data_IF_080441402405
#
_entry.id   IF_080441402405
#
_cell.length_a   1.000
_cell.length_b   1.000
_cell.length_c   1.000
_cell.angle_alpha   90.00
_cell.angle_beta   90.00
_cell.angle_gamma   90.00
#
_symmetry.space_group_name_H-M   'P 1'
#
loop_
_entity.id
_entity.type
_entity.pdbx_description
1 polymer ?
#
# COMPACT_ATOMS: atom_id res chain seq x y z
N UNK A 1 11.58 -2.47 22.84
CA UNK A 1 12.38 -1.83 22.32
C UNK A 1 12.72 -2.16 21.02
N UNK A 2 12.23 -0.95 20.19
CA UNK A 2 12.02 -1.31 19.12
C UNK A 2 13.63 -1.08 17.80
N UNK A 3 13.81 -2.25 17.55
CA UNK A 3 15.25 -2.51 16.79
C UNK A 3 14.89 -1.66 15.07
N UNK A 4 15.40 -1.15 14.94
CA UNK A 4 15.29 -0.63 13.29
C UNK A 4 16.35 -1.89 12.51
N UNK A 5 16.40 -2.45 11.81
CA UNK A 5 17.13 -2.84 10.91
C UNK A 5 17.36 -2.27 9.01
N UNK A 6 18.17 -1.88 9.04
CA UNK A 6 18.58 -0.93 8.43
C UNK A 6 18.84 -1.85 6.78
N UNK A 7 18.15 -1.56 5.43
CA UNK A 7 18.19 -1.54 4.22
C UNK A 7 19.89 -1.81 3.94
N UNK A 8 20.61 -3.23 2.97
CA UNK A 8 21.45 -3.34 2.75
C UNK A 8 21.09 -3.41 1.12
N UNK A 9 22.15 -2.94 0.38
CA UNK A 9 22.45 -2.96 -1.08
C UNK A 9 23.74 -3.80 -2.13
N UNK A 10 23.31 -4.62 -2.49
CA UNK A 10 24.40 -4.99 -3.29
C UNK A 10 25.02 -4.70 -4.61
N UNK A 11 26.00 -4.95 -5.06
CA UNK A 11 26.08 -4.79 -6.08
C UNK A 11 26.03 -4.65 -7.51
N UNK A 12 24.65 -6.02 -7.40
CA UNK A 12 24.15 -6.31 -8.07
C UNK A 12 22.82 -5.68 -8.77
N UNK A 13 22.33 -4.79 -7.60
CA UNK A 13 20.72 -3.98 -7.36
C UNK A 13 21.38 -2.61 -8.26
N UNK A 14 22.31 -1.66 -7.80
CA UNK A 14 22.77 -0.59 -8.53
C UNK A 14 22.49 -1.00 -10.34
N UNK A 15 22.80 -2.17 -10.98
CA UNK A 15 22.82 -2.07 -12.21
C UNK A 15 21.17 -2.63 -12.54
N UNK A 16 20.44 -3.40 -11.41
CA UNK A 16 18.77 -3.56 -12.07
C UNK A 16 18.20 -2.73 -11.86
N UNK A 17 18.32 -1.32 -10.84
CA UNK A 17 17.87 -0.26 -10.20
C UNK A 17 17.57 0.74 -11.76
N UNK A 18 18.30 0.70 -12.24
CA UNK A 18 18.61 1.24 -13.95
C UNK A 18 18.31 0.89 -14.84
N UNK A 19 17.42 -0.51 -14.78
CA UNK A 19 17.05 -1.45 -15.53
C UNK A 19 15.57 -1.67 -15.76
N UNK A 20 15.20 -1.84 -14.46
CA UNK A 20 13.12 -2.06 -14.10
C UNK A 20 13.05 -1.05 -13.36
N UNK A 21 12.09 -0.22 -14.06
CA UNK A 21 11.02 0.62 -13.70
C UNK A 21 9.73 -0.25 -13.42
N UNK A 22 9.76 -0.44 -11.97
CA UNK A 22 8.03 -0.87 -11.86
C UNK A 22 7.26 0.42 -11.65
N UNK A 23 7.16 0.64 -12.74
CA UNK A 23 6.68 2.20 -13.38
C UNK A 23 5.29 1.88 -13.08
N UNK A 24 4.42 1.23 -13.20
CA UNK A 24 3.25 0.94 -12.88
C UNK A 24 2.83 0.32 -11.04
N UNK A 25 1.67 1.14 -11.12
CA UNK A 25 0.66 0.77 -9.46
C UNK A 25 0.43 -1.00 -10.08
N UNK A 26 0.15 -1.21 -11.35
CA UNK A 26 0.08 -2.78 -12.00
C UNK A 26 0.78 -3.54 -11.59
N UNK A 27 2.02 -3.26 -12.13
CA UNK A 27 3.43 -3.87 -12.08
C UNK A 27 4.00 -4.42 -10.16
N UNK A 28 3.37 -3.17 -9.57
CA UNK A 28 3.72 -2.89 -8.06
C UNK A 28 2.48 -4.55 -7.25
N UNK A 29 1.61 -4.18 -7.56
CA UNK A 29 0.47 -4.70 -7.26
C UNK A 29 1.25 -6.83 -7.48
N UNK A 30 0.90 -6.90 -8.89
CA UNK A 30 1.37 -8.22 -9.31
C UNK A 30 2.73 -8.56 -8.42
N UNK A 31 3.91 -7.86 -8.60
CA UNK A 31 4.98 -8.40 -7.71
C UNK A 31 4.74 -8.38 -6.86
N UNK A 32 3.80 -8.17 -5.88
CA UNK A 32 3.23 -8.42 -4.30
C UNK A 32 2.82 -9.80 -4.38
N UNK A 33 1.64 -9.91 -5.19
CA UNK A 33 0.62 -11.19 -5.09
C UNK A 33 2.32 -12.36 -5.56
N UNK A 34 3.35 -11.83 -6.20
CA UNK A 34 3.91 -13.15 -6.81
C UNK A 34 4.85 -13.27 -5.51
N UNK A 35 4.92 -12.14 -4.34
CA UNK A 35 5.86 -12.93 -2.99
C UNK A 35 5.18 -13.86 -2.44
N UNK A 36 3.59 -13.69 -1.97
CA UNK A 36 2.62 -15.14 -1.94
C UNK A 36 2.84 -16.51 -2.75
N UNK A 37 2.45 -16.36 -4.11
CA UNK A 37 3.01 -17.13 -5.02
C UNK A 37 4.11 -18.25 -4.31
N UNK A 38 5.63 -17.52 -4.21
CA UNK A 38 6.94 -17.96 -4.01
C UNK A 38 6.82 -18.67 -2.66
N UNK A 39 5.86 -18.19 -1.95
CA UNK A 39 5.79 -18.71 -0.37
C UNK A 39 4.77 -19.65 -0.06
N UNK A 40 4.39 -20.15 -1.12
CA UNK A 40 3.40 -21.23 -1.17
C UNK A 40 1.80 -21.19 -1.02
N UNK A 41 1.52 -19.66 -0.58
CA UNK A 41 0.55 -19.33 -0.51
C UNK A 41 -0.88 -20.59 -1.51
N UNK A 42 -1.85 -20.49 -1.06
CA UNK A 42 -2.87 -21.08 -1.58
C UNK A 42 -4.12 -19.85 -2.02
N UNK A 43 -3.71 -19.14 -1.60
CA UNK A 43 -4.55 -17.95 -2.19
C UNK A 43 -4.05 -16.63 -1.78
N UNK A 44 -3.99 -15.87 -2.27
CA UNK A 44 -3.62 -13.86 -2.12
C UNK A 44 -4.93 -13.37 -2.46
N UNK A 45 -5.27 -12.47 -1.40
CA UNK A 45 -6.49 -11.32 -1.36
C UNK A 45 -5.90 -9.94 -1.81
N UNK A 46 -6.20 -9.34 -2.73
CA UNK A 46 -6.08 -7.88 -2.85
C UNK A 46 -7.20 -7.05 -2.45
N UNK A 47 -7.00 -6.17 -1.67
CA UNK A 47 -8.88 -5.69 -0.79
C UNK A 47 -7.84 -4.39 -1.03
N UNK A 48 -8.71 -3.34 -1.58
CA UNK A 48 -8.70 -2.15 -1.68
C UNK A 48 -9.89 -1.33 -0.88
N UNK A 49 -9.43 -0.49 0.03
CA UNK A 49 -10.52 0.17 0.59
C UNK A 49 -10.17 1.42 -0.15
N UNK A 50 -10.91 2.05 -0.93
CA UNK A 50 -11.39 3.43 -0.90
C UNK A 50 -12.24 3.90 -0.96
N UNK A 51 -13.60 3.87 0.17
CA UNK A 51 -14.24 4.20 0.73
C UNK A 51 -14.29 5.90 0.88
N UNK A 52 -13.03 6.72 1.06
CA UNK A 52 -13.18 8.07 0.89
C UNK A 52 -12.58 8.52 0.13
N UNK A 53 -12.77 7.63 -0.96
CA UNK A 53 -11.66 8.44 -2.14
C UNK A 53 -12.85 9.66 -3.21
N UNK A 54 -14.18 9.84 -2.50
CA UNK A 54 -14.92 10.61 -3.46
C UNK A 54 -15.42 11.69 -2.44
N UNK A 55 -15.14 12.70 -3.20
CA UNK A 55 -16.10 14.13 -3.03
C UNK A 55 -17.35 13.81 -2.57
N UNK A 56 -18.18 13.27 -1.93
CA UNK A 56 -19.87 12.94 -1.83
C UNK A 56 -20.68 13.84 -1.97
N UNK A 57 -21.68 14.37 -2.48
CA UNK A 57 -22.72 15.13 -2.64
C UNK A 57 -23.19 15.69 -1.29
N UNK A 58 -23.56 14.34 -0.29
CA UNK A 58 -24.29 14.12 0.85
C UNK A 58 -23.62 13.25 1.88
N UNK A 59 -23.50 13.46 3.21
CA UNK A 59 -22.95 12.15 3.82
C UNK A 59 -24.14 12.05 4.95
N UNK A 60 -23.62 10.83 5.72
CA UNK A 60 -24.35 10.45 7.33
C UNK A 60 -23.27 11.08 8.19
N UNK A 61 -24.30 11.25 9.22
CA UNK A 61 -22.95 11.50 10.58
C UNK A 61 -22.18 10.51 10.73
N UNK A 62 -22.43 9.15 10.62
CA UNK A 62 -21.20 8.25 10.98
C UNK A 62 -20.12 8.34 9.99
N UNK A 63 -20.51 8.67 8.59
CA UNK A 63 -19.54 9.03 7.86
C UNK A 63 -18.45 10.23 8.37
N UNK A 64 -19.39 11.41 8.39
CA UNK A 64 -18.73 12.15 8.84
C UNK A 64 -17.61 12.31 10.36
N UNK A 65 -18.29 11.80 11.23
CA UNK A 65 -17.34 10.82 12.69
C UNK A 65 -16.47 10.30 12.23
N UNK A 66 -16.38 9.26 11.22
CA UNK A 66 -15.25 8.70 10.43
C UNK A 66 -14.38 8.71 9.69
N UNK A 67 -14.59 10.42 9.20
CA UNK A 67 -13.41 11.64 8.68
C UNK A 67 -12.82 12.05 10.34
N UNK A 68 -13.18 12.66 10.84
CA UNK A 68 -12.80 12.87 12.11
C UNK A 68 -11.85 11.78 12.61
N UNK A 69 -12.55 10.75 13.30
CA UNK A 69 -11.19 9.67 13.63
C UNK A 69 -10.41 9.21 12.72
N UNK A 70 -10.65 9.26 11.64
CA UNK A 70 -9.16 9.37 10.39
C UNK A 70 -8.24 10.75 10.70
N UNK A 71 -8.58 11.49 11.58
CA UNK A 71 -7.97 12.84 11.88
C UNK A 71 -7.97 13.62 10.65
N UNK A 72 -9.18 13.97 9.82
CA UNK A 72 -9.51 15.16 9.28
C UNK A 72 -10.18 16.60 9.98
N UNK A 73 -9.07 17.64 9.77
CA UNK A 73 -9.80 18.47 10.03
C UNK A 73 -11.09 19.26 10.56
N UNK A 74 -11.79 19.50 11.73
CA UNK A 74 -13.04 19.67 11.91
C UNK A 74 -13.20 20.68 11.57
N UNK A 75 -12.79 21.91 11.27
CA UNK A 75 -12.99 23.12 10.82
C UNK A 75 -13.00 22.91 9.32
N UNK A 76 -12.19 22.34 8.91
CA UNK A 76 -11.87 21.93 7.08
C UNK A 76 -13.52 20.92 6.71
N UNK A 77 -13.61 20.16 7.90
CA UNK A 77 -14.81 19.73 7.41
C UNK A 77 -16.20 20.53 7.30
N UNK A 78 -16.08 21.62 8.42
CA UNK A 78 -17.04 22.15 8.59
C UNK A 78 -17.39 22.99 7.24
N UNK A 79 -16.01 23.58 6.70
CA UNK A 79 -16.04 24.41 5.64
C UNK A 79 -16.64 23.76 4.12
N UNK A 80 -16.33 22.24 4.46
CA UNK A 80 -16.71 21.55 3.35
C UNK A 80 -18.26 21.09 3.02
N UNK A 81 -18.95 20.39 4.56
CA UNK A 81 -20.23 19.87 4.56
C UNK A 81 -20.73 21.17 5.68
N UNK A 82 -22.07 21.19 5.43
CA UNK A 82 -23.03 21.65 6.07
C UNK A 82 -24.20 20.76 6.59
N UNK A 83 -24.38 21.49 7.75
CA UNK A 83 -25.42 19.89 8.59
C UNK A 83 -26.71 20.33 8.01
N UNK A 84 -27.51 19.62 8.00
CA UNK A 84 -28.97 19.16 7.45
C UNK A 84 -29.73 18.22 7.76
N UNK A 85 -30.44 18.67 8.39
CA UNK A 85 -31.45 17.43 9.31
C UNK A 85 -30.28 16.35 9.59
N UNK A 86 -30.54 15.29 9.48
CA UNK A 86 -29.87 13.93 10.06
C UNK A 86 -28.49 13.85 8.90
N UNK A 87 -28.39 14.51 7.87
CA UNK A 87 -27.29 14.69 7.16
C UNK A 87 -25.81 15.75 7.05
N UNK A 88 -24.91 15.25 6.13
CA UNK A 88 -24.10 16.60 6.15
C UNK A 88 -24.28 16.77 4.48
N UNK A 89 -24.56 18.12 4.06
CA UNK A 89 -24.21 18.35 2.85
C UNK A 89 -23.33 18.92 2.30
N UNK A 90 -22.65 18.83 1.00
CA UNK A 90 -21.38 19.69 0.79
C UNK A 90 -22.11 20.89 0.13
N UNK A 91 -21.07 21.81 0.86
CA UNK A 91 -21.55 23.27 1.26
C UNK A 91 -21.41 23.71 -0.27
N UNK A 92 -21.72 24.62 -1.44
CA UNK A 92 -21.84 25.21 -2.98
C UNK A 92 -20.76 26.09 -2.62
N UNK A 93 -20.28 26.78 -1.44
CA UNK A 93 -19.57 27.66 -1.03
C UNK A 93 -18.59 27.81 -0.64
N UNK A 94 -18.13 26.04 -0.49
CA UNK A 94 -16.66 25.80 -0.35
C UNK A 94 -15.63 26.36 -1.20
N UNK A 95 -14.65 26.71 -0.97
CA UNK A 95 -13.41 27.29 -1.98
C UNK A 95 -12.85 25.95 -2.41
N UNK A 96 -12.12 26.22 -3.51
CA UNK A 96 -11.64 25.61 -4.21
C UNK A 96 -10.15 25.06 -3.96
N UNK A 97 -9.37 25.80 -2.36
CA UNK A 97 -8.84 25.22 -1.59
C UNK A 97 -8.90 24.56 -0.77
N UNK A 98 -10.07 24.72 -0.30
CA UNK A 98 -10.71 23.68 0.81
C UNK A 98 -10.93 22.37 0.67
N UNK A 99 -11.51 22.28 -0.93
CA UNK A 99 -11.35 21.05 -1.65
C UNK A 99 -10.29 20.63 -2.06
N UNK A 100 -9.78 21.04 -2.50
CA UNK A 100 -8.26 20.55 -3.37
C UNK A 100 -7.81 20.01 -1.60
N UNK A 101 -7.08 20.75 -0.20
CA UNK A 101 -6.86 20.00 1.17
C UNK A 101 -7.82 18.76 1.38
N UNK A 102 -8.93 18.90 1.09
CA UNK A 102 -10.07 17.65 1.44
C UNK A 102 -9.25 17.11 0.42
N UNK A 103 -9.53 16.79 -0.34
CA UNK A 103 -8.91 15.82 -1.60
C UNK A 103 -7.74 15.26 -1.49
N UNK A 104 -6.81 16.14 -0.99
CA UNK A 104 -5.43 15.34 -0.60
C UNK A 104 -5.56 14.65 0.84
N UNK A 105 -6.43 15.14 2.16
CA UNK A 105 -6.56 14.00 2.79
C UNK A 105 -7.12 12.77 2.34
N UNK A 106 -8.37 13.12 2.09
CA UNK A 106 -8.84 11.65 1.29
C UNK A 106 -7.96 10.41 0.65
N UNK A 107 -7.26 11.42 -0.40
CA UNK A 107 -6.07 10.43 -0.90
C UNK A 107 -5.00 9.48 0.03
N UNK A 108 -4.76 10.02 0.91
CA UNK A 108 -4.29 9.51 2.33
C UNK A 108 -5.09 8.17 2.81
N UNK A 109 -6.25 8.21 3.01
CA UNK A 109 -6.98 7.44 3.35
C UNK A 109 -7.23 5.97 2.58
N UNK A 110 -7.26 6.22 1.35
CA UNK A 110 -7.14 4.69 0.44
C UNK A 110 -5.92 3.81 1.05
N UNK A 111 -6.21 2.68 1.04
CA UNK A 111 -5.45 1.96 1.59
C UNK A 111 -5.22 0.56 0.80
N UNK A 112 -4.30 -0.42 0.58
CA UNK A 112 -4.79 -1.34 -0.36
C UNK A 112 -3.58 -2.44 0.37
N UNK A 113 -4.55 -3.75 0.66
CA UNK A 113 -4.07 -4.70 1.57
C UNK A 113 -3.91 -5.93 0.73
N UNK A 114 -2.87 -6.63 1.03
CA UNK A 114 -2.66 -7.41 -0.08
C UNK A 114 -2.02 -8.49 1.03
N UNK A 115 -2.91 -9.51 1.36
CA UNK A 115 -2.84 -11.09 2.07
C UNK A 115 -2.23 -12.28 1.80
N UNK A 116 -1.30 -12.89 2.41
CA UNK A 116 -1.62 -14.19 1.76
C UNK A 116 -1.58 -15.22 3.26
N UNK A 117 -1.21 -16.70 2.81
CA UNK A 117 -1.53 -17.37 3.68
C UNK A 117 0.02 -18.34 3.72
N UNK A 118 0.99 -17.87 2.90
CA UNK A 118 2.17 -18.73 2.57
C UNK A 118 3.08 -18.92 3.94
N UNK A 119 4.00 -19.26 4.05
CA UNK A 119 5.07 -19.94 4.64
C UNK A 119 5.83 -19.17 5.68
N UNK A 120 5.99 -17.73 5.35
CA UNK A 120 5.94 -16.75 6.06
C UNK A 120 7.55 -16.51 6.14
N UNK A 121 8.25 -15.45 6.65
CA UNK A 121 9.72 -14.84 6.93
C UNK A 121 9.96 -15.46 8.73
N UNK A 122 10.79 -16.44 8.71
CA UNK A 122 11.86 -16.14 10.12
C UNK A 122 12.57 -14.78 10.37
N UNK A 123 13.04 -14.93 11.51
CA UNK A 123 13.48 -12.94 11.57
C UNK A 123 14.91 -13.35 10.86
N UNK A 124 15.49 -14.48 11.21
CA UNK A 124 17.01 -14.42 9.87
C UNK A 124 16.62 -14.70 8.70
N UNK A 125 15.73 -14.85 7.92
CA UNK A 125 15.30 -14.65 6.81
C UNK A 125 15.17 -13.24 6.17
N UNK A 126 14.51 -12.51 7.30
CA UNK A 126 13.94 -10.66 7.42
C UNK A 126 15.06 -10.42 7.18
N UNK A 127 16.44 -10.28 8.26
CA UNK A 127 17.44 -9.89 8.06
C UNK A 127 18.76 -9.83 6.85
N UNK A 128 18.36 -11.42 6.36
CA UNK A 128 19.57 -12.00 5.53
C UNK A 128 18.97 -11.52 4.25
N UNK A 129 17.90 -11.98 3.59
CA UNK A 129 17.10 -11.38 2.45
C UNK A 129 16.60 -10.66 2.26
N UNK A 130 15.12 -10.49 3.46
CA UNK A 130 14.25 -9.37 2.81
C UNK A 130 14.85 -8.24 3.12
N UNK A 131 15.56 -7.67 3.87
CA UNK A 131 16.26 -6.26 4.25
C UNK A 131 18.02 -6.27 3.37
N UNK A 132 17.97 -7.42 2.78
CA UNK A 132 19.05 -7.37 1.31
C UNK A 132 18.66 -6.85 -0.14
N UNK A 133 18.44 -6.02 -0.41
CA UNK A 133 17.91 -5.78 -1.97
C UNK A 133 19.19 -6.44 -3.46
N UNK A 134 18.39 -7.06 -4.05
CA UNK A 134 19.36 -7.96 -4.92
C UNK A 134 20.28 -9.11 -4.59
N UNK A 135 19.39 -9.79 -3.71
CA UNK A 135 19.94 -11.39 -2.80
C UNK A 135 19.84 -12.29 -3.95
N UNK A 136 20.99 -13.02 -4.69
CA UNK A 136 20.93 -14.45 -5.32
C UNK A 136 20.14 -15.97 -4.99
N UNK A 137 19.34 -15.52 -3.85
CA UNK A 137 19.15 -16.07 -2.60
C UNK A 137 17.98 -17.18 -3.39
N UNK A 138 17.14 -16.49 -4.15
CA UNK A 138 16.05 -16.77 -5.28
C UNK A 138 16.28 -17.89 -6.28
N UNK A 139 17.49 -17.31 -6.95
CA UNK A 139 18.48 -17.82 -7.74
C UNK A 139 18.89 -19.37 -7.52
N UNK A 140 19.26 -19.78 -6.14
CA UNK A 140 19.43 -21.11 -6.04
C UNK A 140 18.54 -21.72 -5.15
N UNK A 141 17.20 -21.15 -4.92
CA UNK A 141 16.17 -22.23 -4.68
C UNK A 141 15.10 -21.08 -5.30
N UNK A 142 14.97 -21.99 -6.51
CA UNK A 142 14.16 -21.67 -7.80
C UNK A 142 12.62 -22.50 -7.21
N UNK A 143 12.81 -23.65 -6.75
CA UNK A 143 11.34 -24.29 -6.31
C UNK A 143 11.52 -24.22 -5.16
N UNK A 144 9.80 -24.15 -4.80
CA UNK A 144 9.43 -23.81 -3.33
C UNK A 144 9.03 -25.31 -3.06
N UNK A 145 8.34 -25.62 -1.23
CA UNK A 145 7.99 -27.17 -0.62
C UNK A 145 7.15 -27.77 -1.60
N UNK A 146 6.03 -26.89 -2.20
CA UNK A 146 5.20 -27.63 -3.12
C UNK A 146 5.45 -27.85 -4.45
N UNK A 147 7.28 -27.73 -4.72
CA UNK A 147 7.03 -27.74 -6.03
C UNK A 147 7.00 -27.25 -7.19
N UNK A 148 6.40 -25.50 -6.49
CA UNK A 148 6.11 -24.55 -7.66
C UNK A 148 7.53 -23.40 -7.81
N UNK A 149 7.43 -23.11 -9.35
CA UNK A 149 8.55 -22.46 -9.96
C UNK A 149 8.58 -20.78 -9.38
N UNK A 150 9.43 -20.58 -7.91
CA UNK A 150 9.34 -18.81 -7.90
C UNK A 150 9.34 -18.74 -8.92
N UNK A 151 8.10 -17.30 -9.59
CA UNK A 151 8.21 -16.03 -9.94
C UNK A 151 8.79 -14.66 -10.30
N UNK A 152 9.10 -14.96 -8.99
CA UNK A 152 10.06 -13.59 -8.55
C UNK A 152 11.54 -13.88 -8.61
N UNK A 153 12.31 -13.55 -9.82
CA UNK A 153 13.99 -14.17 -9.75
C UNK A 153 15.00 -12.71 -8.84
N UNK A 154 14.12 -11.46 -8.78
CA UNK A 154 15.07 -10.21 -8.68
C UNK A 154 15.22 -9.95 -7.47
N UNK A 155 14.39 -10.07 -6.61
CA UNK A 155 13.79 -9.56 -5.27
C UNK A 155 13.83 -7.96 -5.09
N UNK A 156 13.28 -7.47 -6.31
CA UNK A 156 13.04 -6.05 -5.87
C UNK A 156 11.51 -5.46 -6.05
N UNK A 157 10.41 -6.43 -5.81
CA UNK A 157 8.87 -6.14 -6.08
C UNK A 157 8.47 -5.42 -4.72
N UNK A 158 9.49 -5.59 -3.78
CA UNK A 158 8.53 -4.82 -2.42
C UNK A 158 9.49 -3.51 -2.18
N UNK A 159 10.22 -3.24 -3.55
CA UNK A 159 10.00 -1.53 -3.46
C UNK A 159 9.21 -1.05 -4.82
N UNK A 160 8.04 -1.92 -5.18
CA UNK A 160 7.05 -1.60 -5.68
C UNK A 160 6.51 -0.55 -5.00
N UNK A 161 6.24 1.06 -5.59
CA UNK A 161 6.19 2.11 -5.09
C UNK A 161 4.51 2.23 -5.72
N UNK A 162 3.80 1.91 -5.37
CA UNK A 162 2.19 2.82 -5.55
C UNK A 162 2.13 3.91 -5.36
N UNK A 163 2.05 5.08 -6.53
CA UNK A 163 1.99 6.04 -6.04
C UNK A 163 0.87 6.63 -5.09
N UNK A 164 0.87 7.49 -4.22
CA UNK A 164 -0.09 7.69 -3.50
C UNK A 164 -0.44 6.56 -2.24
N UNK A 165 0.27 5.39 -1.95
CA UNK A 165 -0.18 4.92 -0.70
C UNK A 165 1.06 4.37 0.36
N UNK A 166 0.93 4.25 1.00
CA UNK A 166 2.21 3.93 2.17
C UNK A 166 1.67 2.62 2.65
N UNK A 167 2.69 1.70 2.03
CA UNK A 167 3.42 0.25 2.44
C UNK A 167 3.28 0.44 3.91
N UNK A 168 1.93 -0.11 4.71
CA UNK A 168 2.25 -0.49 6.28
C UNK A 168 3.25 -1.84 6.51
#
# INVERSE_FOLDING_TARGET
MITRIPFTVSARTARLIGRENVATAKGAIIELVKNGYDADSRYSIVYINNNFSELRESIEQTYFDDLLLRGCDETLLNRIYSKADNKYMLNNTASNIDIQEFRMFQKKQCELFIVDCGEGMTRQIIESCWMTIGTDNKAFNYITAHKRIKAGAKGIGRFARVSGMTLT
#
